data_IF_141275660532
#
_entry.id   IF_141275660532
#
_cell.length_a   1.000
_cell.length_b   1.000
_cell.length_c   1.000
_cell.angle_alpha   90.00
_cell.angle_beta   90.00
_cell.angle_gamma   90.00
#
_symmetry.space_group_name_H-M   'P 1'
#
loop_
_entity.id
_entity.type
_entity.pdbx_description
1 polymer ?
#
# COMPACT_ATOMS: atom_id res chain seq x y z
N UNK A 1 7.30 21.74 1.91
CA UNK A 1 8.29 21.00 1.45
C UNK A 1 9.00 20.45 2.75
N UNK A 2 8.32 20.64 3.90
CA UNK A 2 9.06 20.62 5.40
C UNK A 2 8.73 19.26 5.92
N UNK A 3 7.36 18.44 5.51
CA UNK A 3 7.13 16.89 5.90
C UNK A 3 7.89 15.95 5.98
N UNK A 4 9.19 15.93 4.67
CA UNK A 4 9.43 14.56 4.84
C UNK A 4 10.77 14.27 5.14
N UNK A 5 11.22 15.17 6.11
CA UNK A 5 12.15 14.58 6.88
C UNK A 5 11.62 14.04 8.37
N UNK A 6 10.65 14.76 9.18
CA UNK A 6 10.29 14.64 10.37
C UNK A 6 10.16 12.91 10.79
N UNK A 7 9.22 12.64 9.53
CA UNK A 7 8.64 11.08 9.67
C UNK A 7 9.41 9.99 9.74
N UNK A 8 10.85 10.00 9.09
CA UNK A 8 11.75 9.06 9.51
C UNK A 8 12.58 9.00 10.33
N UNK A 9 12.48 10.20 11.33
CA UNK A 9 13.27 10.25 13.10
C UNK A 9 12.23 9.35 14.02
N UNK A 10 11.20 9.96 13.62
CA UNK A 10 9.91 9.24 14.67
C UNK A 10 9.67 7.85 14.64
N UNK A 11 9.87 7.34 13.58
CA UNK A 11 9.42 5.84 13.59
C UNK A 11 10.93 5.00 14.12
N UNK A 12 11.82 5.33 14.07
CA UNK A 12 13.25 4.66 14.89
C UNK A 12 12.96 4.18 16.56
N UNK A 13 11.87 4.99 16.74
CA UNK A 13 11.74 4.67 18.50
C UNK A 13 11.11 3.43 18.85
N UNK A 14 9.42 3.84 17.73
CA UNK A 14 8.50 2.47 18.18
C UNK A 14 8.68 0.80 17.55
N UNK A 15 9.77 0.94 16.31
CA UNK A 15 9.97 -0.60 16.20
C UNK A 15 10.50 -1.94 17.17
N UNK A 16 11.17 -1.31 18.04
CA UNK A 16 11.74 -1.67 19.23
C UNK A 16 10.04 -2.59 20.21
N UNK A 17 9.15 -2.09 20.37
CA UNK A 17 8.29 -2.46 21.21
C UNK A 17 6.84 -3.53 20.55
N UNK A 18 7.37 -4.10 19.43
CA UNK A 18 5.96 -5.02 19.43
C UNK A 18 6.31 -6.28 18.49
N UNK A 19 7.10 -7.05 19.09
CA UNK A 19 6.33 -8.68 18.46
C UNK A 19 5.29 -9.09 18.25
N UNK A 20 4.54 -9.59 17.03
CA UNK A 20 3.26 -10.49 16.62
C UNK A 20 3.47 -11.59 15.98
N UNK A 21 3.29 -12.62 16.17
CA UNK A 21 3.30 -13.39 15.42
C UNK A 21 1.99 -13.37 14.31
N UNK A 22 2.72 -14.07 13.20
CA UNK A 22 1.88 -14.10 11.95
C UNK A 22 0.69 -15.43 11.16
N UNK A 23 -0.39 -15.22 10.27
CA UNK A 23 -1.22 -15.99 10.22
C UNK A 23 -0.75 -15.94 8.65
N UNK A 24 -0.70 -17.07 7.91
CA UNK A 24 -0.59 -17.31 6.75
C UNK A 24 -1.21 -17.10 5.65
N UNK A 25 -1.26 -16.19 4.98
CA UNK A 25 -1.73 -16.15 3.61
C UNK A 25 -1.11 -16.71 2.18
N UNK A 26 -1.31 -17.83 1.84
CA UNK A 26 -0.20 -18.40 0.87
C UNK A 26 -0.44 -17.56 -0.91
N UNK A 27 1.02 -16.92 -0.89
CA UNK A 27 1.24 -16.18 -2.15
C UNK A 27 2.51 -16.83 -2.21
N UNK A 28 2.32 -17.88 -3.31
CA UNK A 28 3.31 -18.96 -4.06
C UNK A 28 4.68 -18.19 -4.09
N UNK A 29 5.91 -18.67 -3.64
CA UNK A 29 7.27 -18.49 -3.95
C UNK A 29 7.74 -19.54 -5.10
N UNK A 30 7.61 -19.30 -6.35
CA UNK A 30 8.43 -20.09 -7.25
C UNK A 30 9.99 -19.72 -7.50
N UNK A 31 10.51 -20.95 -6.22
CA UNK A 31 12.28 -21.31 -6.62
C UNK A 31 12.07 -22.54 -5.84
N UNK A 32 12.57 -23.12 -6.64
CA UNK A 32 13.02 -24.70 -6.43
C UNK A 32 14.31 -25.04 -5.82
N UNK A 33 14.28 -26.04 -4.60
CA UNK A 33 15.01 -26.34 -4.21
C UNK A 33 16.49 -25.72 -3.81
N UNK A 34 16.32 -24.82 -2.32
CA UNK A 34 17.17 -25.45 -1.57
C UNK A 34 17.80 -23.90 -0.52
N UNK A 35 18.01 -24.53 1.37
CA UNK A 35 17.24 -23.95 2.12
C UNK A 35 18.71 -22.54 2.23
N UNK A 36 17.96 -21.51 1.17
CA UNK A 36 18.44 -20.07 2.00
C UNK A 36 17.51 -19.25 2.47
N UNK A 37 18.09 -18.53 3.80
CA UNK A 37 16.92 -17.84 4.44
C UNK A 37 16.33 -17.33 3.43
N UNK A 38 15.12 -16.61 3.49
CA UNK A 38 14.25 -15.38 2.40
C UNK A 38 14.99 -14.65 2.42
N UNK A 39 15.01 -14.30 0.90
CA UNK A 39 15.76 -12.51 1.40
C UNK A 39 15.07 -11.35 1.40
N UNK A 40 15.73 -10.98 2.41
CA UNK A 40 15.09 -9.13 3.08
C UNK A 40 14.67 -8.54 1.73
N UNK A 41 13.18 -8.20 1.71
CA UNK A 41 12.65 -6.89 1.17
C UNK A 41 13.91 -5.61 1.16
N UNK A 42 14.03 -5.65 0.23
CA UNK A 42 14.82 -4.37 0.22
C UNK A 42 14.40 -3.65 -1.37
N UNK A 43 14.57 -1.94 -1.14
CA UNK A 43 13.31 -0.89 -2.07
C UNK A 43 13.65 -1.65 -3.39
N UNK A 44 15.37 -1.88 -3.91
CA UNK A 44 15.28 -2.25 -5.36
C UNK A 44 14.48 -3.34 -5.86
N UNK A 45 14.48 -4.81 -4.94
CA UNK A 45 13.55 -5.95 -5.24
C UNK A 45 11.97 -5.72 -5.56
N UNK A 46 11.63 -4.60 -4.27
CA UNK A 46 10.52 -4.73 -4.44
C UNK A 46 9.86 -3.54 -5.63
N UNK A 47 10.76 -2.31 -6.00
CA UNK A 47 10.41 -1.90 -6.98
C UNK A 47 10.91 -2.41 -8.49
N UNK A 48 11.88 -3.13 -8.64
CA UNK A 48 11.77 -3.98 -9.84
C UNK A 48 10.43 -4.99 -10.08
N UNK A 49 9.79 -5.47 -8.82
CA UNK A 49 8.96 -6.79 -8.70
C UNK A 49 7.92 -5.29 -9.21
N UNK A 50 7.55 -4.30 -8.62
CA UNK A 50 6.50 -3.63 -9.18
C UNK A 50 6.20 -3.22 -10.70
N UNK A 51 7.45 -2.87 -10.97
CA UNK A 51 7.63 -2.66 -12.61
C UNK A 51 7.61 -3.84 -13.33
N UNK A 52 7.70 -5.36 -13.06
CA UNK A 52 7.75 -6.12 -14.23
C UNK A 52 6.16 -7.11 -13.53
N UNK A 53 5.31 -6.38 -12.64
CA UNK A 53 4.20 -6.88 -12.53
C UNK A 53 3.27 -6.96 -13.97
N UNK A 54 3.02 -8.51 -14.09
CA UNK A 54 1.82 -8.74 -15.43
C UNK A 54 0.60 -7.99 -14.96
N UNK A 55 0.37 -7.45 -14.17
CA UNK A 55 -1.34 -6.45 -14.03
C UNK A 55 -1.34 -5.24 -12.58
N UNK A 56 -1.75 -4.63 -13.23
CA UNK A 56 -1.72 -3.07 -12.28
C UNK A 56 -2.87 -2.66 -11.26
N UNK A 57 -3.39 -4.28 -11.05
CA UNK A 57 -4.07 -4.90 -9.66
C UNK A 57 -3.03 -5.75 -9.06
N UNK A 58 -2.38 -6.61 -9.48
CA UNK A 58 -1.50 -7.72 -9.26
C UNK A 58 0.21 -6.67 -8.34
N UNK A 59 0.44 -5.36 -9.29
CA UNK A 59 1.01 -4.65 -8.67
C UNK A 59 0.68 -3.91 -7.37
N UNK A 60 -0.22 -3.27 -7.51
CA UNK A 60 -1.07 -2.55 -6.08
C UNK A 60 -1.62 -3.45 -5.13
N UNK A 61 -1.28 -5.13 -5.26
CA UNK A 61 -1.76 -5.76 -3.95
C UNK A 61 -0.41 -6.90 -3.77
N UNK A 62 0.37 -6.63 -4.60
CA UNK A 62 1.82 -6.88 -3.94
C UNK A 62 2.86 -5.49 -3.02
N UNK A 63 1.98 -4.52 -3.85
CA UNK A 63 2.59 -3.29 -2.74
C UNK A 63 1.77 -3.21 -1.68
N UNK A 64 0.91 -3.75 -1.26
CA UNK A 64 0.10 -3.73 -0.08
C UNK A 64 0.47 -4.83 0.74
N UNK A 65 0.97 -5.87 0.22
CA UNK A 65 1.62 -7.09 0.75
C UNK A 65 2.90 -6.82 1.28
N UNK A 66 3.65 -6.03 0.56
CA UNK A 66 4.79 -5.66 0.97
C UNK A 66 4.63 -4.71 2.04
N UNK A 67 3.89 -3.91 2.06
CA UNK A 67 3.60 -2.84 3.32
C UNK A 67 3.16 -4.00 5.05
N UNK A 68 2.88 -4.76 4.90
CA UNK A 68 2.38 -5.99 5.75
C UNK A 68 3.92 -6.27 6.71
N UNK A 69 4.84 -6.47 5.91
CA UNK A 69 6.27 -7.56 6.48
C UNK A 69 6.61 -6.55 7.32
N UNK A 70 7.34 -6.89 8.58
CA UNK A 70 7.82 -6.58 9.36
C UNK A 70 9.17 -6.04 8.76
N UNK A 71 10.05 -5.01 9.29
CA UNK A 71 10.96 -4.03 9.00
C UNK A 71 11.14 -3.66 7.22
N UNK A 72 9.77 -3.74 6.74
CA UNK A 72 10.26 -2.92 5.68
C UNK A 72 9.05 -1.68 5.68
N UNK A 73 9.27 -0.68 4.82
CA UNK A 73 8.88 0.47 4.54
C UNK A 73 8.76 0.91 2.89
N UNK A 74 7.86 1.13 2.56
CA UNK A 74 7.87 2.05 0.93
C UNK A 74 9.24 3.18 0.89
N UNK A 75 9.85 3.43 -0.07
CA UNK A 75 10.69 4.56 -0.53
C UNK A 75 9.93 5.13 -1.56
N UNK A 76 10.09 6.74 -1.46
CA UNK A 76 9.15 7.16 -2.54
C UNK A 76 8.84 6.90 -4.26
N UNK A 77 10.13 5.94 -4.44
CA UNK A 77 10.17 5.32 -5.83
C UNK A 77 8.53 4.49 -5.78
N UNK A 78 8.63 3.72 -4.96
CA UNK A 78 7.58 2.58 -5.08
C UNK A 78 5.82 3.27 -5.04
N UNK A 79 5.66 4.57 -3.83
CA UNK A 79 4.88 5.29 -4.16
C UNK A 79 4.45 6.05 -5.25
N UNK A 80 5.36 6.94 -6.39
CA UNK A 80 5.42 6.84 -7.63
C UNK A 80 5.13 6.18 -8.33
N UNK A 81 5.83 5.13 -8.94
CA UNK A 81 5.17 4.01 -9.29
C UNK A 81 3.60 3.44 -8.65
N UNK A 82 3.14 3.44 -7.83
CA UNK A 82 1.66 3.46 -7.49
C UNK A 82 0.76 4.50 -8.08
N UNK A 83 1.22 5.99 -8.40
CA UNK A 83 0.85 6.80 -8.79
C UNK A 83 -0.10 6.94 -9.85
N UNK A 84 0.83 5.83 -10.66
CA UNK A 84 0.64 5.87 -12.53
C UNK A 84 -0.14 4.69 -12.63
N UNK A 85 -0.33 3.74 -11.51
CA UNK A 85 -0.69 1.99 -11.32
C UNK A 85 -2.35 2.79 -10.95
N UNK A 86 -2.43 3.42 -9.98
CA UNK A 86 -3.74 3.49 -9.50
C UNK A 86 -4.25 4.59 -10.82
N UNK A 87 -3.68 5.78 -11.80
CA UNK A 87 -4.49 6.57 -12.10
C UNK A 87 -5.08 5.49 -13.70
N UNK A 88 -3.91 3.98 -13.71
CA UNK A 88 -4.77 3.31 -14.94
C UNK A 88 -5.80 2.45 -14.56
N UNK A 89 -5.61 1.83 -13.57
CA UNK A 89 -7.02 1.44 -12.81
C UNK A 89 -8.22 2.23 -12.68
N UNK A 90 -7.70 3.79 -12.22
CA UNK A 90 -9.28 4.56 -12.67
C UNK A 90 -9.77 5.09 -13.86
N UNK A 91 -9.07 5.17 -14.39
CA UNK A 91 -9.66 5.01 -16.42
C UNK A 91 -9.90 3.62 -16.10
N UNK A 92 -9.89 2.49 -15.65
CA UNK A 92 -10.48 0.61 -16.22
C UNK A 92 -11.61 0.65 -15.06
N UNK A 93 -11.18 1.12 -14.33
CA UNK A 93 -12.40 0.64 -12.94
C UNK A 93 -13.69 1.81 -13.06
N UNK A 94 -13.15 3.06 -13.67
CA UNK A 94 -13.95 4.77 -12.57
C UNK A 94 -14.63 4.64 -11.56
N UNK A 95 -14.64 3.43 -10.72
CA UNK A 95 -14.85 3.71 -9.34
C UNK A 95 -13.71 3.30 -8.16
N UNK A 96 -13.30 3.71 -7.36
CA UNK A 96 -13.01 3.11 -6.10
C UNK A 96 -13.50 1.73 -5.75
N UNK A 97 -14.55 1.97 -5.55
CA UNK A 97 -15.23 0.27 -5.35
C UNK A 97 -15.20 -0.66 -6.23
N UNK A 98 -15.27 -0.68 -7.73
CA UNK A 98 -14.62 -1.55 -8.06
C UNK A 98 -13.19 -1.64 -8.11
N UNK A 99 -12.21 -0.68 -7.82
CA UNK A 99 -10.81 -1.17 -7.97
C UNK A 99 -10.76 -2.42 -6.33
N UNK A 100 -11.90 -1.71 -5.26
CA UNK A 100 -11.56 -2.43 -4.02
C UNK A 100 -12.12 -3.74 -4.61
N UNK A 101 -12.77 -3.61 -5.40
CA UNK A 101 -13.06 -5.22 -5.43
C UNK A 101 -12.59 -6.12 -6.48
N UNK A 102 -12.01 -5.23 -7.46
CA UNK A 102 -10.69 -6.67 -8.21
C UNK A 102 -9.47 -6.37 -7.13
N UNK A 103 -9.30 -5.83 -6.23
CA UNK A 103 -8.59 -6.23 -5.21
C UNK A 103 -8.83 -7.19 -4.31
N UNK A 104 -10.14 -7.36 -3.91
CA UNK A 104 -10.44 -8.49 -3.21
C UNK A 104 -10.52 -9.58 -3.72
N UNK A 105 -10.65 -9.77 -4.74
CA UNK A 105 -11.05 -10.84 -6.17
C UNK A 105 -9.12 -11.49 -5.91
N UNK A 106 -8.63 -10.27 -6.22
CA UNK A 106 -6.91 -10.90 -6.41
C UNK A 106 -5.98 -11.32 -5.28
N UNK A 107 -7.14 -11.72 -3.95
CA UNK A 107 -6.64 -12.41 -2.60
C UNK A 107 -6.39 -10.93 -1.22
N UNK A 108 -6.79 -10.17 -1.84
CA UNK A 108 -6.41 -8.27 -1.14
C UNK A 108 -7.54 -8.06 0.10
N UNK A 109 -7.10 -8.44 1.54
CA UNK A 109 -7.85 -8.61 2.29
C UNK A 109 -8.06 -7.09 2.81
N UNK A 110 -9.43 -6.32 2.52
CA UNK A 110 -9.08 -4.68 2.96
C UNK A 110 -9.71 -4.25 4.52
N UNK A 111 -8.45 -4.07 4.76
CA UNK A 111 -8.19 -3.03 6.13
C UNK A 111 -8.20 -1.78 6.07
N UNK A 112 -7.69 -1.32 7.24
CA UNK A 112 -7.46 0.10 7.41
C UNK A 112 -6.46 0.70 6.74
N UNK A 113 -5.04 -0.31 7.00
CA UNK A 113 -4.14 0.38 6.72
C UNK A 113 -3.89 -0.23 4.98
N UNK A 114 -4.67 -0.83 4.46
CA UNK A 114 -5.07 -0.71 2.71
C UNK A 114 -5.11 0.47 2.14
N UNK A 115 -6.77 0.97 2.69
CA UNK A 115 -7.69 2.00 2.76
C UNK A 115 -7.02 3.46 2.80
N UNK A 116 -5.93 3.31 3.87
CA UNK A 116 -5.09 4.37 4.06
C UNK A 116 -3.77 4.38 3.01
N UNK A 117 -3.46 3.42 2.71
CA UNK A 117 -2.12 3.58 1.36
C UNK A 117 -2.61 3.86 0.00
N UNK A 118 -3.96 3.22 0.12
CA UNK A 118 -5.13 3.81 -1.24
C UNK A 118 -5.11 4.97 -1.32
N UNK A 119 -5.33 5.92 -0.14
CA UNK A 119 -5.71 7.27 0.01
C UNK A 119 -4.40 8.22 -0.09
N UNK A 120 -3.06 7.77 0.32
CA UNK A 120 -2.11 8.26 0.07
C UNK A 120 -1.37 8.22 -1.11
N UNK A 121 -1.74 7.09 -2.16
CA UNK A 121 -1.04 7.44 -3.23
C UNK A 121 -2.17 8.20 -4.58
N UNK A 122 -3.27 8.28 -3.93
CA UNK A 122 -4.09 9.39 -4.23
C UNK A 122 -3.92 10.57 -4.28
N UNK A 123 -3.91 10.74 -2.96
CA UNK A 123 -3.23 12.24 -2.69
C UNK A 123 -2.06 12.84 -3.23
N UNK A 124 -0.95 11.92 -2.91
CA UNK A 124 0.53 12.11 -4.08
C UNK A 124 -0.17 12.14 -5.27
N UNK A 125 -0.86 11.65 -6.32
CA UNK A 125 -1.34 11.87 -7.37
C UNK A 125 -2.06 12.94 -7.84
N UNK A 126 -2.55 13.62 -6.85
CA UNK A 126 -3.44 14.51 -6.94
C UNK A 126 -4.84 14.73 -7.71
N UNK A 127 -5.46 13.22 -7.52
CA UNK A 127 -6.18 12.47 -7.61
C UNK A 127 -7.52 12.58 -6.56
N UNK A 128 -7.49 13.83 -6.55
CA UNK A 128 -8.29 14.72 -5.13
C UNK A 128 -9.94 14.07 -5.21
N UNK A 129 -10.38 13.92 -5.97
CA UNK A 129 -11.98 13.30 -6.04
C UNK A 129 -11.95 11.66 -5.75
N UNK A 130 -10.87 11.17 -6.50
CA UNK A 130 -10.77 9.56 -5.61
C UNK A 130 -10.23 9.66 -4.14
N UNK A 131 -9.28 10.15 -3.95
CA UNK A 131 -8.58 10.60 -2.44
C UNK A 131 -10.11 10.75 -1.30
N UNK A 132 -10.67 10.94 -1.70
CA UNK A 132 -12.00 11.83 -0.95
C UNK A 132 -12.87 10.33 -1.08
N UNK A 133 -13.49 10.28 -2.18
CA UNK A 133 -14.39 8.43 -2.63
C UNK A 133 -13.77 7.41 -1.48
N UNK A 134 -11.94 6.84 -1.59
CA UNK A 134 -11.94 6.73 -0.19
C UNK A 134 -11.69 6.66 1.10
N UNK A 135 -11.88 8.08 1.40
CA UNK A 135 -11.48 8.58 2.51
C UNK A 135 -13.39 8.33 3.18
N UNK A 136 -14.46 8.46 2.50
CA UNK A 136 -15.76 8.47 2.53
C UNK A 136 -15.68 6.80 2.61
N UNK A 137 -15.33 6.42 2.05
CA UNK A 137 -15.53 5.08 1.97
C UNK A 137 -14.86 4.14 3.28
N UNK A 138 -13.53 4.41 3.92
CA UNK A 138 -13.58 4.21 5.03
C UNK A 138 -14.47 3.58 6.40
N UNK A 139 -15.81 4.52 6.24
CA UNK A 139 -16.92 4.91 7.54
C UNK A 139 -17.58 3.53 6.89
N UNK A 140 -17.52 3.70 5.49
CA UNK A 140 -18.64 2.09 4.95
C UNK A 140 -18.15 1.30 5.01
N UNK A 141 -16.67 1.26 5.73
CA UNK A 141 -16.30 -0.40 5.71
C UNK A 141 -15.88 -0.80 7.00
N UNK A 142 -16.85 0.16 8.03
CA UNK A 142 -16.50 0.24 9.57
C UNK A 142 -15.42 0.49 10.32
N UNK A 143 -14.31 1.28 10.00
CA UNK A 143 -13.07 2.04 9.54
C UNK A 143 -13.54 3.85 10.16
N UNK A 144 -12.76 3.97 10.97
CA UNK A 144 -12.73 5.45 11.38
C UNK A 144 -11.48 5.95 11.05
N UNK A 145 -11.61 6.98 10.41
CA UNK A 145 -10.20 7.50 9.77
C UNK A 145 -9.53 8.24 10.90
N UNK A 146 -7.79 7.60 10.56
CA UNK A 146 -7.28 8.11 11.86
C UNK A 146 -6.44 9.23 11.59
N UNK A 147 -5.92 9.86 12.28
CA UNK A 147 -5.12 11.55 12.29
C UNK A 147 -4.53 11.32 11.16
N UNK A 148 -3.98 10.33 10.86
CA UNK A 148 -2.67 10.53 9.54
C UNK A 148 -4.12 11.21 8.05
N UNK A 149 -4.90 9.73 8.11
CA UNK A 149 -5.94 10.26 7.02
C UNK A 149 -6.88 11.83 7.28
N UNK A 150 -6.98 11.88 8.01
CA UNK A 150 -7.69 13.64 8.63
C UNK A 150 -6.73 14.52 8.27
N UNK A 151 -5.53 14.23 8.51
CA UNK A 151 -4.41 15.47 8.23
C UNK A 151 -4.30 15.43 6.46
N UNK A 152 -4.24 14.25 5.96
CA UNK A 152 -4.51 14.40 4.32
C UNK A 152 -5.36 15.29 3.59
N UNK A 153 -6.49 14.51 4.18
CA UNK A 153 -7.82 15.31 3.85
C UNK A 153 -8.01 16.97 4.03
N UNK A 154 -7.18 17.85 5.41
CA UNK A 154 -7.04 19.13 5.39
C UNK A 154 -6.07 19.64 4.56
N UNK A 155 -5.49 19.18 3.89
CA UNK A 155 -4.27 19.59 3.06
C UNK A 155 -5.10 19.75 1.40
N UNK A 156 -6.19 19.11 1.16
CA UNK A 156 -6.66 19.00 -0.19
C UNK A 156 -7.51 20.69 -0.42
#
# INVERSE_FOLDING_TARGET
>A
MLWRCNWVKQRRKIVNALSFSSIHGHFENTSGSRGFAPKPLTHDTVYSRLRKSPSDLKALNYFFWCAKQNNYFHDARAFDHMVGVVEKLTRQYRSIDRIIDGLRLSGCAIKPRVLLLLLEIFWRGHLYAKAIEVYNGMNRFGYVPNTRAMNMMMDV
#
